data_IF_753913106066
#
_entry.id   IF_753913106066
#
_cell.length_a   1.000
_cell.length_b   1.000
_cell.length_c   1.000
_cell.angle_alpha   90.00
_cell.angle_beta   90.00
_cell.angle_gamma   90.00
#
_symmetry.space_group_name_H-M   'P 1'
#
loop_
_entity.id
_entity.type
_entity.pdbx_description
1 polymer ?
#
# COMPACT_ATOMS: atom_id res chain seq x y z
N UNK A 1 -16.10 -24.37 31.33
CA UNK A 1 -15.59 -25.20 30.27
C UNK A 1 -14.87 -25.57 29.53
N UNK A 2 -13.96 -26.12 29.88
CA UNK A 2 -12.71 -26.04 29.06
C UNK A 2 -13.18 -26.90 27.17
N UNK A 3 -13.77 -26.08 26.98
CA UNK A 3 -14.22 -26.64 25.30
C UNK A 3 -12.38 -26.92 24.67
N UNK A 4 -12.64 -28.19 24.58
CA UNK A 4 -11.47 -28.69 23.71
C UNK A 4 -11.20 -28.85 22.47
N UNK A 5 -12.90 -28.91 21.58
CA UNK A 5 -13.46 -30.03 20.58
C UNK A 5 -14.29 -29.13 20.08
N UNK A 6 -14.50 -28.63 18.79
CA UNK A 6 -15.71 -28.29 18.17
C UNK A 6 -17.05 -29.28 18.76
N UNK A 7 -16.65 -30.59 18.86
CA UNK A 7 -18.00 -31.20 19.69
C UNK A 7 -18.64 -31.21 20.82
N UNK A 8 -17.72 -30.10 21.37
CA UNK A 8 -18.30 -30.07 22.91
C UNK A 8 -19.69 -29.10 22.60
N UNK A 9 -19.58 -28.29 21.94
CA UNK A 9 -20.26 -27.26 21.53
C UNK A 9 -21.63 -27.36 20.72
N UNK A 10 -21.37 -28.26 19.40
CA UNK A 10 -22.02 -28.57 18.56
C UNK A 10 -24.03 -28.93 19.49
N UNK A 11 -24.11 -29.55 20.68
CA UNK A 11 -25.40 -29.63 21.34
C UNK A 11 -26.07 -27.92 21.40
N UNK A 12 -25.13 -27.02 21.36
CA UNK A 12 -25.33 -25.73 21.84
C UNK A 12 -25.78 -25.30 20.94
N UNK A 13 -25.59 -25.36 19.60
CA UNK A 13 -25.61 -24.26 18.37
C UNK A 13 -27.31 -23.87 18.00
N UNK A 14 -27.32 -22.81 17.83
CA UNK A 14 -28.71 -21.91 18.07
C UNK A 14 -29.45 -22.24 16.97
N UNK A 15 -31.17 -22.35 17.15
CA UNK A 15 -31.96 -22.11 16.02
C UNK A 15 -31.58 -21.77 14.97
N UNK A 16 -31.18 -20.52 15.06
CA UNK A 16 -30.93 -19.79 13.82
C UNK A 16 -29.40 -20.33 12.99
N UNK A 17 -28.99 -20.54 13.33
CA UNK A 17 -27.42 -21.32 12.60
C UNK A 17 -27.79 -22.54 11.93
N UNK A 18 -28.72 -23.17 13.09
CA UNK A 18 -29.13 -24.68 12.24
C UNK A 18 -30.14 -24.39 11.08
N UNK A 19 -31.20 -23.56 11.39
CA UNK A 19 -31.99 -22.60 10.19
C UNK A 19 -31.19 -21.99 9.21
N UNK A 20 -30.38 -21.70 9.09
CA UNK A 20 -29.65 -20.84 8.46
C UNK A 20 -28.58 -21.67 7.16
N UNK A 21 -28.39 -22.72 7.99
CA UNK A 21 -27.65 -23.81 7.47
C UNK A 21 -28.40 -24.36 6.10
N UNK A 22 -29.91 -24.60 6.73
CA UNK A 22 -30.84 -25.20 5.49
C UNK A 22 -31.63 -24.24 4.51
N UNK A 23 -31.14 -23.21 4.86
CA UNK A 23 -31.89 -22.22 4.54
C UNK A 23 -31.07 -21.10 3.21
N UNK A 24 -29.73 -20.87 3.43
CA UNK A 24 -28.60 -20.13 2.63
C UNK A 24 -28.12 -21.12 1.21
N UNK A 25 -27.54 -20.20 0.86
CA UNK A 25 -26.13 -21.18 0.13
C UNK A 25 -24.77 -20.95 1.10
N UNK A 26 -24.00 -21.72 0.65
CA UNK A 26 -22.85 -22.00 1.70
C UNK A 26 -22.57 -20.41 1.14
N UNK A 27 -22.29 -19.86 0.14
CA UNK A 27 -21.33 -18.66 -0.01
C UNK A 27 -22.01 -17.57 1.08
N UNK A 28 -23.58 -17.93 0.94
CA UNK A 28 -23.99 -16.69 1.97
C UNK A 28 -24.34 -16.88 3.44
N UNK A 29 -24.02 -18.25 3.64
CA UNK A 29 -24.05 -18.91 4.99
C UNK A 29 -22.30 -18.34 6.05
N UNK A 30 -21.16 -18.64 4.65
CA UNK A 30 -19.82 -18.06 5.19
C UNK A 30 -19.39 -16.66 5.05
N UNK A 31 -20.59 -15.81 4.38
CA UNK A 31 -20.54 -14.15 4.50
C UNK A 31 -21.10 -14.00 5.71
N UNK A 32 -22.51 -14.36 6.38
CA UNK A 32 -23.49 -14.07 7.53
C UNK A 32 -21.85 -14.53 8.92
N UNK A 33 -21.85 -16.14 8.58
CA UNK A 33 -20.80 -15.97 10.09
C UNK A 33 -19.75 -16.40 10.12
N UNK A 34 -19.04 -15.63 8.90
CA UNK A 34 -17.40 -15.87 8.72
C UNK A 34 -17.17 -17.32 8.68
N UNK A 35 -15.74 -17.26 8.71
CA UNK A 35 -14.96 -19.16 8.63
C UNK A 35 -14.78 -19.73 9.56
N UNK A 36 -14.60 -18.95 10.96
CA UNK A 36 -14.65 -19.55 12.59
C UNK A 36 -15.04 -19.41 13.62
N UNK A 37 -15.10 -20.32 14.28
CA UNK A 37 -15.50 -19.64 15.31
C UNK A 37 -14.56 -19.94 16.64
N UNK A 38 -14.36 -18.31 17.13
CA UNK A 38 -13.81 -18.27 17.91
C UNK A 38 -13.41 -18.44 19.68
N UNK A 39 -12.98 -18.89 19.91
CA UNK A 39 -12.94 -20.13 21.21
C UNK A 39 -12.35 -19.52 22.87
N UNK A 40 -11.36 -18.65 22.31
CA UNK A 40 -10.14 -17.62 23.49
C UNK A 40 -9.96 -16.84 22.94
N UNK A 41 -10.55 -15.33 23.85
CA UNK A 41 -10.89 -14.15 23.17
C UNK A 41 -10.42 -13.48 24.37
N UNK A 42 -9.92 -12.41 24.15
CA UNK A 42 -9.72 -11.29 25.53
C UNK A 42 -10.57 -10.26 24.57
N UNK A 43 -11.11 -9.83 26.10
CA UNK A 43 -12.24 -8.27 26.11
C UNK A 43 -11.59 -7.25 27.05
N UNK A 44 -11.51 -6.03 26.36
CA UNK A 44 -11.20 -4.91 27.15
C UNK A 44 -11.06 -3.37 26.74
N UNK A 45 -9.50 -2.98 26.31
CA UNK A 45 -9.39 -1.63 25.74
C UNK A 45 -8.21 -1.90 25.00
N UNK A 46 -8.35 -1.81 23.33
CA UNK A 46 -7.53 -1.76 22.49
C UNK A 46 -7.45 -0.05 21.62
N UNK A 47 -6.03 0.56 21.76
CA UNK A 47 -6.17 1.61 21.06
C UNK A 47 -5.20 1.32 19.76
N UNK A 48 -5.44 1.42 18.89
CA UNK A 48 -4.85 0.89 17.00
C UNK A 48 -4.00 2.10 16.87
N UNK A 49 -2.94 1.75 15.76
CA UNK A 49 -2.50 2.57 15.14
C UNK A 49 -2.18 1.95 13.95
N UNK A 50 -2.29 2.26 12.82
CA UNK A 50 -1.98 2.05 11.82
C UNK A 50 -1.16 3.16 11.14
N UNK A 51 0.36 2.50 10.72
CA UNK A 51 1.23 3.78 10.22
C UNK A 51 2.01 3.62 9.16
N UNK A 52 1.89 4.68 8.43
CA UNK A 52 2.25 4.28 6.85
C UNK A 52 3.66 5.61 7.03
N UNK A 53 4.46 5.01 6.00
CA UNK A 53 5.90 5.88 5.83
C UNK A 53 6.35 6.08 4.84
N UNK A 54 6.72 7.10 3.82
CA UNK A 54 7.52 7.10 2.91
C UNK A 54 8.54 7.54 3.13
N UNK A 55 9.91 6.92 2.46
CA UNK A 55 11.42 6.46 2.61
C UNK A 55 11.69 6.60 1.53
N UNK A 56 12.58 7.69 1.23
CA UNK A 56 13.06 8.06 0.22
C UNK A 56 15.25 7.62 0.13
N UNK A 57 15.44 7.66 1.07
CA UNK A 57 16.78 7.70 1.45
C UNK A 57 17.54 6.42 1.32
N UNK A 58 16.87 5.21 1.52
CA UNK A 58 17.17 3.89 1.10
C UNK A 58 16.05 2.72 0.55
N UNK A 59 16.84 1.82 -0.22
CA UNK A 59 15.64 0.68 -0.69
C UNK A 59 15.84 -0.46 0.18
N UNK A 60 16.60 -0.46 1.41
CA UNK A 60 17.04 -1.83 1.88
C UNK A 60 15.62 -1.62 2.75
N UNK A 61 15.02 -3.15 2.99
CA UNK A 61 14.23 -3.12 3.73
C UNK A 61 14.42 -3.19 5.59
N UNK A 62 15.65 -3.87 5.80
CA UNK A 62 15.88 -3.64 7.07
C UNK A 62 15.78 -2.33 7.59
N UNK A 63 16.45 -1.42 6.76
CA UNK A 63 16.67 -0.18 7.04
C UNK A 63 15.35 0.93 7.30
N UNK A 64 14.48 0.86 6.23
CA UNK A 64 13.14 0.90 6.03
C UNK A 64 12.66 0.27 7.03
N UNK A 65 12.47 -0.86 7.33
CA UNK A 65 11.45 -1.32 8.91
C UNK A 65 11.78 -0.25 10.05
N UNK A 66 13.57 -0.22 10.40
CA UNK A 66 13.49 0.71 11.63
C UNK A 66 13.20 2.14 11.30
N UNK A 67 12.85 2.74 10.53
CA UNK A 67 12.57 4.31 10.04
C UNK A 67 11.16 4.22 10.68
N UNK A 68 10.24 3.20 9.98
CA UNK A 68 9.03 3.15 10.21
C UNK A 68 8.89 2.73 11.32
N UNK A 69 9.60 2.15 12.43
CA UNK A 69 9.35 1.43 13.64
C UNK A 69 9.38 2.82 14.64
N UNK A 70 10.34 3.65 14.05
CA UNK A 70 10.71 4.76 14.91
C UNK A 70 9.55 5.40 14.50
N UNK A 71 8.78 5.75 13.05
CA UNK A 71 8.10 7.06 12.90
C UNK A 71 7.02 6.41 13.90
N UNK A 72 6.38 5.36 13.90
CA UNK A 72 5.85 4.80 14.72
C UNK A 72 5.81 4.72 16.21
N UNK A 73 6.41 4.62 16.73
CA UNK A 73 7.30 4.92 17.83
C UNK A 73 7.08 6.48 18.22
N UNK A 74 7.59 7.75 17.54
CA UNK A 74 6.89 8.90 17.64
C UNK A 74 5.66 9.29 17.81
N UNK A 75 5.16 9.03 16.53
CA UNK A 75 3.35 8.99 17.11
C UNK A 75 2.63 8.42 18.02
N UNK A 76 2.85 7.25 18.34
CA UNK A 76 2.83 6.81 19.66
C UNK A 76 2.86 7.69 20.84
N UNK A 77 4.17 8.43 20.91
CA UNK A 77 4.53 9.00 21.58
C UNK A 77 3.93 10.23 22.32
N UNK A 78 4.46 10.98 21.04
CA UNK A 78 3.29 12.31 21.00
C UNK A 78 1.84 11.97 21.27
N UNK A 79 1.20 11.44 20.72
CA UNK A 79 -0.07 10.69 21.39
C UNK A 79 -0.29 10.72 22.95
N UNK A 80 0.63 10.54 23.24
CA UNK A 80 0.35 10.24 25.60
C UNK A 80 0.26 8.87 25.17
N UNK A 81 -0.21 8.18 24.45
CA UNK A 81 -0.17 6.39 24.68
C UNK A 81 1.73 5.45 24.83
N UNK A 82 2.66 6.19 24.97
CA UNK A 82 3.98 5.21 25.37
C UNK A 82 4.33 4.99 26.59
N UNK A 83 4.49 3.95 27.57
CA UNK A 83 4.84 3.69 28.57
C UNK A 83 5.99 4.59 28.91
N UNK A 84 6.89 4.27 28.24
CA UNK A 84 8.83 4.57 28.64
C UNK A 84 9.77 5.64 28.07
N UNK A 85 8.97 6.46 27.07
CA UNK A 85 9.24 7.54 26.45
C UNK A 85 10.36 7.06 25.13
N UNK A 86 10.33 5.61 24.75
CA UNK A 86 10.89 5.26 23.50
C UNK A 86 11.30 5.62 22.70
N UNK A 87 10.23 7.08 22.04
CA UNK A 87 10.18 7.78 21.06
C UNK A 87 11.19 8.71 21.72
N UNK A 88 11.81 9.04 22.51
CA UNK A 88 12.71 10.71 23.00
C UNK A 88 14.09 9.88 22.42
N UNK A 89 14.57 8.81 22.40
CA UNK A 89 15.46 8.20 22.07
C UNK A 89 16.78 9.20 21.22
N UNK A 90 17.60 9.01 21.36
CA UNK A 90 18.38 9.28 19.87
C UNK A 90 18.62 9.03 18.68
N UNK A 91 18.27 7.73 18.47
CA UNK A 91 18.10 6.70 17.93
C UNK A 91 16.79 7.08 17.23
N UNK A 92 16.00 6.55 17.71
CA UNK A 92 14.57 7.13 17.44
C UNK A 92 14.12 8.29 16.51
N UNK A 93 14.51 9.34 17.07
CA UNK A 93 14.76 10.72 16.79
C UNK A 93 15.76 10.54 15.44
N UNK A 94 16.84 10.32 14.91
CA UNK A 94 17.81 9.97 13.85
C UNK A 94 17.32 9.34 12.91
N UNK A 95 16.47 8.10 13.22
CA UNK A 95 15.81 7.35 12.40
C UNK A 95 14.44 8.45 11.91
N UNK A 96 14.04 8.87 12.12
CA UNK A 96 12.52 9.59 12.08
C UNK A 96 12.84 10.62 11.17
N UNK A 97 13.98 11.42 11.20
CA UNK A 97 14.52 12.75 10.53
C UNK A 97 14.48 11.70 8.46
N UNK A 98 14.74 10.52 8.97
CA UNK A 98 14.77 9.81 7.69
C UNK A 98 13.55 9.52 6.91
N UNK A 99 12.14 10.08 7.33
CA UNK A 99 10.86 9.73 6.87
C UNK A 99 10.61 11.35 6.27
N UNK A 100 10.47 10.77 5.04
CA UNK A 100 10.11 11.73 4.32
C UNK A 100 8.58 12.38 4.20
N UNK A 101 7.62 11.48 4.52
CA UNK A 101 5.93 11.59 4.99
C UNK A 101 5.74 10.20 5.37
N UNK A 102 4.91 10.80 6.43
CA UNK A 102 3.90 10.00 6.78
C UNK A 102 2.36 10.33 7.35
N UNK A 103 1.80 9.17 7.28
CA UNK A 103 0.21 9.10 8.06
C UNK A 103 0.15 7.94 9.20
N UNK A 104 -0.89 8.57 9.67
CA UNK A 104 -1.08 7.25 10.87
C UNK A 104 -3.36 7.33 11.17
N UNK A 105 -3.36 6.51 11.13
CA UNK A 105 -4.89 5.99 11.65
C UNK A 105 -4.59 5.49 13.07
N UNK A 106 -5.97 6.19 13.75
CA UNK A 106 -5.78 5.67 15.43
C UNK A 106 -7.15 5.72 15.74
N UNK A 107 -7.33 4.28 15.74
CA UNK A 107 -8.58 3.59 16.40
C UNK A 107 -8.79 3.38 18.05
N UNK A 108 -9.96 3.72 18.37
CA UNK A 108 -10.64 3.48 19.78
C UNK A 108 -11.45 2.10 19.91
N UNK A 109 -10.96 1.33 20.48
CA UNK A 109 -12.08 -0.10 20.62
C UNK A 109 -11.94 -0.22 22.38
N UNK A 110 -13.36 -0.03 22.93
CA UNK A 110 -13.77 -0.21 24.41
C UNK A 110 -13.48 1.23 25.00
N UNK A 111 -14.02 1.21 26.06
CA UNK A 111 -13.98 2.48 26.98
C UNK A 111 -15.05 3.33 26.11
N UNK A 112 -15.25 4.37 26.49
CA UNK A 112 -16.16 5.78 26.27
C UNK A 112 -15.84 6.37 25.17
N UNK A 113 -14.67 5.91 24.42
CA UNK A 113 -14.04 6.62 23.27
C UNK A 113 -14.18 5.32 22.13
N UNK A 114 -14.98 4.20 22.73
CA UNK A 114 -14.99 3.04 21.32
C UNK A 114 -15.79 3.65 19.90
N UNK A 115 -15.18 3.46 19.04
CA UNK A 115 -15.23 3.52 17.75
C UNK A 115 -15.30 4.77 16.88
N UNK A 116 -14.09 5.62 18.08
CA UNK A 116 -13.58 6.78 17.85
C UNK A 116 -12.10 6.42 16.59
N UNK A 117 -12.12 7.58 15.60
CA UNK A 117 -11.39 7.39 14.69
C UNK A 117 -10.96 8.55 14.64
N UNK A 118 -9.17 9.01 14.04
CA UNK A 118 -8.28 9.55 14.04
C UNK A 118 -7.46 9.61 12.89
N UNK A 119 -7.30 10.60 11.78
CA UNK A 119 -6.23 10.43 11.00
C UNK A 119 -6.13 11.41 10.94
N UNK A 120 -4.10 11.45 10.64
CA UNK A 120 -2.91 11.97 10.59
C UNK A 120 -2.05 12.18 9.76
N UNK A 121 -1.73 13.57 9.53
CA UNK A 121 -0.58 13.42 8.04
C UNK A 121 0.75 14.25 8.82
N UNK A 122 1.61 13.81 8.17
CA UNK A 122 3.29 14.85 9.04
C UNK A 122 2.95 16.16 8.30
N UNK A 123 1.79 16.88 7.32
CA UNK A 123 1.53 18.28 7.18
C UNK A 123 0.83 18.64 8.64
N UNK A 124 -0.29 18.15 8.98
CA UNK A 124 -0.70 18.42 10.13
C UNK A 124 -0.63 18.60 11.30
N UNK A 125 0.25 17.25 11.52
CA UNK A 125 1.25 16.82 12.88
C UNK A 125 0.20 16.29 14.08
N UNK A 126 0.86 16.18 14.94
CA UNK A 126 -0.23 15.24 15.73
C UNK A 126 -0.21 16.62 17.12
N UNK A 127 -0.34 17.50 16.75
CA UNK A 127 0.37 18.64 18.06
C UNK A 127 -1.57 18.92 18.47
N UNK A 128 -2.87 18.22 18.12
CA UNK A 128 -4.05 19.06 18.75
C UNK A 128 -4.70 17.51 19.58
N UNK A 129 -4.43 16.47 19.89
CA UNK A 129 -5.11 15.26 20.60
C UNK A 129 -4.83 15.14 21.74
N UNK A 130 -5.62 15.69 23.07
CA UNK A 130 -5.56 15.42 24.28
C UNK A 130 -5.79 14.10 24.54
N UNK A 131 -5.15 13.02 24.33
CA UNK A 131 -5.58 11.44 24.99
C UNK A 131 -4.88 11.13 26.12
N UNK A 132 -6.14 11.12 26.97
CA UNK A 132 -5.90 11.07 28.94
C UNK A 132 -5.88 9.29 28.77
N UNK A 133 -4.98 8.76 28.64
CA UNK A 133 -4.63 7.34 29.06
C UNK A 133 -5.10 6.93 30.31
N UNK A 134 -4.98 7.82 31.34
CA UNK A 134 -5.88 6.87 32.54
C UNK A 134 -7.30 7.55 32.78
N UNK A 135 -8.16 8.06 31.99
CA UNK A 135 -9.22 8.32 31.92
C UNK A 135 -9.53 7.57 31.02
N UNK A 136 -9.50 7.19 30.15
CA UNK A 136 -9.64 6.22 29.34
C UNK A 136 -9.41 4.82 29.85
N UNK A 137 -8.64 4.31 30.69
CA UNK A 137 -8.23 3.07 30.87
C UNK A 137 -9.68 3.30 32.09
N UNK A 138 -9.63 3.80 32.87
CA UNK A 138 -10.91 3.66 33.54
C UNK A 138 -12.08 3.48 33.50
N UNK A 139 -12.35 4.41 32.04
CA UNK A 139 -13.37 4.09 30.88
C UNK A 139 -13.74 2.95 30.63
N UNK A 140 -12.54 1.32 30.91
CA UNK A 140 -12.95 0.24 29.92
C UNK A 140 -13.27 -0.80 31.41
N UNK A 141 -14.29 -1.33 31.10
CA UNK A 141 -15.01 -2.01 32.02
C UNK A 141 -16.23 -3.24 31.44
N UNK A 142 -16.65 -3.97 32.43
CA UNK A 142 -17.92 -5.01 31.12
C UNK A 142 -19.26 -4.45 30.29
N UNK A 143 -19.35 -3.61 30.84
CA UNK A 143 -20.44 -2.45 29.69
C UNK A 143 -19.76 -2.25 28.50
N UNK A 144 -18.51 -1.59 28.39
CA UNK A 144 -17.52 -0.79 27.27
C UNK A 144 -16.43 -1.57 26.70
N UNK A 145 -16.64 -3.04 27.20
CA UNK A 145 -15.26 -4.02 26.40
C UNK A 145 -15.33 -4.33 24.89
N UNK A 146 -14.46 -4.58 24.29
CA UNK A 146 -14.25 -4.92 23.07
C UNK A 146 -13.18 -5.88 22.67
N UNK A 147 -13.56 -6.09 21.80
CA UNK A 147 -12.72 -7.74 21.73
C UNK A 147 -11.04 -6.91 20.90
N UNK A 148 -10.01 -6.96 21.79
CA UNK A 148 -8.62 -6.94 21.76
C UNK A 148 -7.98 -8.11 21.38
N UNK A 149 -8.06 -9.16 21.42
CA UNK A 149 -7.43 -10.03 21.20
C UNK A 149 -7.78 -11.56 20.83
N UNK A 150 -7.10 -12.40 20.03
CA UNK A 150 -7.63 -13.55 19.44
C UNK A 150 -6.59 -14.23 19.78
N UNK A 151 -6.48 -15.65 20.84
CA UNK A 151 -6.36 -16.72 20.43
C UNK A 151 -6.17 -17.61 19.16
N UNK A 152 -5.48 -17.31 18.12
CA UNK A 152 -5.54 -18.32 16.60
C UNK A 152 -5.46 -19.85 17.02
N UNK A 153 -4.86 -20.34 17.97
CA UNK A 153 -4.41 -21.78 18.44
C UNK A 153 -5.35 -22.53 18.91
N UNK A 154 -6.99 -21.52 19.31
CA UNK A 154 -8.06 -21.89 19.93
C UNK A 154 -9.23 -21.26 19.06
N UNK A 155 -9.34 -21.59 17.76
CA UNK A 155 -10.46 -21.33 16.65
C UNK A 155 -10.36 -22.65 15.68
N UNK A 156 -11.74 -22.44 15.80
CA UNK A 156 -11.88 -23.99 14.92
C UNK A 156 -12.69 -23.06 13.53
N UNK A 157 -12.48 -23.71 12.22
CA UNK A 157 -13.13 -23.48 11.28
C UNK A 157 -14.49 -24.39 11.56
N UNK A 158 -15.50 -22.93 10.86
CA UNK A 158 -16.96 -23.16 11.30
C UNK A 158 -17.10 -24.34 10.70
N UNK A 159 -17.12 -24.78 9.51
CA UNK A 159 -17.70 -26.43 9.40
C UNK A 159 -17.09 -27.33 10.00
N UNK A 160 -16.44 -27.26 11.30
CA UNK A 160 -16.01 -28.12 12.23
C UNK A 160 -17.56 -28.57 12.92
N UNK A 161 -18.50 -27.81 13.11
CA UNK A 161 -19.78 -27.76 14.20
C UNK A 161 -20.75 -28.27 12.84
N UNK A 162 -20.64 -28.27 11.81
CA UNK A 162 -21.76 -29.33 10.95
C UNK A 162 -21.80 -30.70 11.17
N UNK A 163 -22.30 -31.53 11.34
CA UNK A 163 -22.54 -32.63 12.07
C UNK A 163 -22.84 -33.48 10.51
N UNK A 164 -23.81 -32.65 9.34
CA UNK A 164 -23.75 -33.68 8.30
C UNK A 164 -22.67 -33.49 7.31
N UNK A 165 -22.31 -34.59 6.87
CA UNK A 165 -20.97 -34.75 5.69
C UNK A 165 -20.93 -33.87 4.67
N UNK A 166 -22.15 -34.10 4.31
CA UNK A 166 -22.48 -33.43 2.67
C UNK A 166 -22.47 -31.77 2.89
N UNK A 167 -23.48 -31.07 4.01
CA UNK A 167 -22.98 -30.21 4.16
C UNK A 167 -21.42 -29.15 4.29
N UNK A 168 -21.06 -30.11 5.17
CA UNK A 168 -19.46 -29.97 6.01
C UNK A 168 -18.87 -29.89 5.09
N UNK A 169 -18.93 -30.46 3.94
CA UNK A 169 -17.88 -30.32 2.53
C UNK A 169 -17.92 -29.17 1.78
N UNK A 170 -19.56 -28.98 1.73
CA UNK A 170 -19.75 -28.10 1.09
C UNK A 170 -19.34 -26.28 1.14
N UNK A 171 -19.83 -25.98 2.43
CA UNK A 171 -19.51 -25.01 3.72
C UNK A 171 -18.02 -24.94 3.56
N UNK A 172 -16.94 -26.23 3.85
CA UNK A 172 -15.83 -26.27 3.81
C UNK A 172 -14.96 -25.36 2.36
N UNK A 173 -15.68 -25.93 1.35
CA UNK A 173 -15.62 -25.14 -0.05
C UNK A 173 -15.55 -23.92 -0.19
N UNK A 174 -16.61 -23.41 0.45
CA UNK A 174 -17.17 -22.04 0.39
C UNK A 174 -16.33 -21.24 1.34
N UNK A 175 -16.12 -21.66 2.62
CA UNK A 175 -14.71 -20.73 3.23
C UNK A 175 -13.16 -21.03 3.11
N UNK A 176 -13.18 -22.17 1.38
CA UNK A 176 -11.87 -22.20 0.75
C UNK A 176 -11.82 -20.73 0.37
N UNK A 177 -12.93 -21.03 -0.84
CA UNK A 177 -13.05 -19.85 -1.68
C UNK A 177 -13.08 -18.17 -1.34
N UNK A 178 -13.89 -18.35 -0.26
CA UNK A 178 -14.07 -16.66 0.83
C UNK A 178 -12.51 -16.65 1.03
N UNK A 179 -11.76 -17.41 1.54
CA UNK A 179 -10.76 -17.07 2.16
C UNK A 179 -9.78 -16.46 1.05
N UNK A 180 -9.41 -17.37 -0.48
CA UNK A 180 -8.81 -17.33 -1.62
C UNK A 180 -9.36 -15.90 -2.02
N UNK A 181 -10.21 -15.27 -1.87
CA UNK A 181 -11.19 -14.30 -2.49
C UNK A 181 -11.11 -12.89 -1.66
N UNK A 182 -10.80 -13.04 -0.38
CA UNK A 182 -9.79 -12.15 0.43
C UNK A 182 -8.82 -12.22 1.06
N UNK A 183 -8.01 -13.12 -0.29
CA UNK A 183 -6.22 -13.11 0.09
C UNK A 183 -5.78 -11.77 -0.49
N UNK A 184 -4.84 -10.81 0.67
CA UNK A 184 -4.42 -9.56 0.21
C UNK A 184 -3.65 -9.81 -1.30
N UNK A 185 -3.45 -9.62 -2.32
CA UNK A 185 -2.93 -9.06 -3.44
C UNK A 185 -1.70 -8.23 -2.58
N UNK A 186 -0.36 -8.75 -2.86
CA UNK A 186 0.61 -8.00 -2.44
C UNK A 186 1.31 -7.63 -3.88
N UNK A 187 0.88 -6.14 -4.48
CA UNK A 187 1.47 -5.35 -5.92
C UNK A 187 3.08 -5.82 -5.51
N UNK A 188 4.33 -5.81 -6.57
CA UNK A 188 5.41 -5.66 -6.19
C UNK A 188 5.52 -4.65 -6.69
N UNK A 189 5.33 -3.49 -6.57
CA UNK A 189 5.23 -2.13 -6.93
C UNK A 189 6.58 -0.94 -6.58
N UNK A 190 7.33 -0.51 -7.24
CA UNK A 190 8.36 0.45 -6.92
C UNK A 190 8.52 1.51 -7.25
N UNK A 191 8.76 2.77 -6.84
CA UNK A 191 8.58 3.57 -7.36
C UNK A 191 9.27 4.34 -8.71
N UNK A 192 8.66 5.05 -9.51
CA UNK A 192 9.96 5.85 -10.93
C UNK A 192 10.29 7.20 -10.19
N UNK A 193 11.34 7.28 -9.87
CA UNK A 193 11.56 8.94 -9.42
C UNK A 193 11.96 9.30 -10.92
N UNK A 194 12.06 10.99 -10.38
CA UNK A 194 11.79 11.99 -11.53
C UNK A 194 13.13 13.15 -10.81
N UNK A 195 13.96 13.00 -12.24
CA UNK A 195 14.86 14.64 -11.57
C UNK A 195 15.04 15.11 -13.38
N UNK A 196 15.16 16.64 -13.31
CA UNK A 196 15.61 17.60 -14.25
C UNK A 196 16.61 18.04 -14.20
N UNK A 197 17.83 17.78 -15.50
CA UNK A 197 19.10 18.43 -15.38
C UNK A 197 19.06 19.79 -16.04
N UNK A 198 19.26 21.13 -15.32
CA UNK A 198 19.15 21.67 -16.04
C UNK A 198 20.62 22.24 -17.11
N UNK A 199 21.07 21.98 -16.85
CA UNK A 199 22.54 21.98 -17.62
C UNK A 199 22.63 21.21 -19.16
N UNK A 200 21.63 20.32 -19.30
CA UNK A 200 21.55 19.41 -20.57
C UNK A 200 19.54 19.63 -20.74
N UNK A 201 19.12 19.82 -19.82
CA UNK A 201 17.55 20.20 -20.34
C UNK A 201 16.89 18.35 -20.23
N UNK A 202 17.11 18.04 -19.90
CA UNK A 202 17.13 16.28 -19.17
C UNK A 202 15.99 15.80 -18.37
N UNK A 203 15.09 15.15 -18.86
CA UNK A 203 14.54 14.76 -17.24
C UNK A 203 14.54 12.95 -17.39
N UNK A 204 15.38 12.46 -16.96
CA UNK A 204 15.51 11.47 -16.09
C UNK A 204 14.23 11.25 -15.20
N UNK A 205 13.90 9.60 -15.65
CA UNK A 205 12.90 8.67 -15.17
C UNK A 205 13.50 7.53 -14.58
N UNK A 206 13.67 6.72 -13.32
CA UNK A 206 14.39 6.01 -13.21
C UNK A 206 13.31 5.51 -11.83
N UNK A 207 13.83 4.01 -11.99
CA UNK A 207 13.51 3.18 -10.53
C UNK A 207 14.28 2.76 -9.74
N UNK A 208 16.34 3.11 -10.58
CA UNK A 208 17.19 2.53 -9.36
C UNK A 208 17.17 3.97 -8.49
N UNK A 209 17.00 3.88 -7.05
CA UNK A 209 17.29 4.96 -5.88
C UNK A 209 18.95 5.20 -6.12
N UNK A 210 19.39 4.18 -6.52
CA UNK A 210 20.98 4.50 -6.09
C UNK A 210 21.55 5.28 -7.41
N UNK A 211 20.52 5.60 -8.57
CA UNK A 211 21.20 6.44 -10.11
C UNK A 211 20.54 7.82 -9.49
N UNK A 212 19.13 7.81 -8.75
CA UNK A 212 18.40 8.86 -8.52
C UNK A 212 19.48 9.56 -7.56
N UNK A 213 19.77 9.12 -6.42
CA UNK A 213 20.62 9.69 -5.21
C UNK A 213 22.05 10.00 -5.71
N UNK A 214 22.79 9.52 -6.54
CA UNK A 214 24.17 9.72 -7.08
C UNK A 214 24.38 10.77 -7.68
N UNK A 215 23.31 11.47 -8.17
CA UNK A 215 23.42 12.98 -9.05
C UNK A 215 23.28 14.09 -8.36
N UNK A 216 24.36 14.29 -9.12
CA UNK A 216 25.03 15.90 -8.57
C UNK A 216 23.24 16.80 -8.37
N UNK A 217 23.85 17.47 -7.20
CA UNK A 217 22.63 18.42 -6.97
C UNK A 217 22.52 19.97 -7.57
N UNK A 218 24.20 20.30 -7.81
CA UNK A 218 24.46 21.25 -8.61
C UNK A 218 23.31 21.46 -10.04
N UNK A 219 22.43 22.42 -10.28
CA UNK A 219 21.79 22.51 -11.29
C UNK A 219 20.72 20.97 -11.63
N UNK A 220 20.71 20.57 -10.99
CA UNK A 220 19.49 18.99 -11.08
C UNK A 220 18.14 19.16 -10.13
N UNK A 221 17.50 19.60 -10.43
CA UNK A 221 15.79 19.39 -9.62
C UNK A 221 15.80 17.88 -9.00
N UNK A 222 15.92 17.20 -7.87
CA UNK A 222 15.56 16.22 -8.09
C UNK A 222 13.94 16.08 -7.13
N UNK A 223 13.20 15.56 -8.06
CA UNK A 223 11.51 15.92 -7.73
C UNK A 223 10.71 14.57 -6.96
N UNK A 224 11.66 13.46 -6.74
CA UNK A 224 10.86 12.51 -5.73
C UNK A 224 10.53 11.29 -6.75
N UNK A 225 9.50 10.49 -6.36
CA UNK A 225 9.06 9.32 -6.77
C UNK A 225 7.66 10.58 -7.41
N UNK A 226 7.45 10.02 -8.89
CA UNK A 226 6.16 10.56 -8.94
C UNK A 226 5.06 9.75 -8.94
N UNK A 227 5.32 8.40 -9.43
CA UNK A 227 4.45 7.37 -10.06
C UNK A 227 4.97 5.83 -9.69
N UNK A 228 3.71 4.91 -9.06
CA UNK A 228 4.71 3.40 -8.89
C UNK A 228 3.80 2.54 -10.45
N UNK A 229 5.26 2.17 -10.97
CA UNK A 229 5.00 0.39 -11.64
C UNK A 229 5.90 -0.50 -11.06
N UNK A 230 5.55 -1.78 -11.72
CA UNK A 230 5.53 -2.93 -11.42
C UNK A 230 7.02 -3.45 -11.71
N UNK A 231 7.69 -3.79 -10.21
CA UNK A 231 9.21 -4.26 -10.83
C UNK A 231 9.45 -5.68 -11.70
N UNK A 232 8.18 -6.17 -11.65
CA UNK A 232 8.56 -7.71 -12.32
C UNK A 232 7.50 -8.08 -13.43
N UNK A 233 7.40 -8.22 -14.54
CA UNK A 233 6.00 -8.54 -15.59
C UNK A 233 4.89 -9.35 -14.65
N UNK A 234 3.54 -8.37 -14.69
CA UNK A 234 2.49 -9.24 -14.37
C UNK A 234 1.40 -9.32 -15.12
N UNK A 235 0.30 -9.86 -15.28
CA UNK A 235 -0.45 -10.17 -16.26
C UNK A 235 -0.95 -8.71 -16.67
N UNK A 236 -1.05 -8.70 -17.80
CA UNK A 236 -1.54 -7.23 -19.08
C UNK A 236 -0.61 -6.25 -18.53
N UNK A 237 0.74 -6.61 -18.41
CA UNK A 237 1.69 -5.29 -18.19
C UNK A 237 2.57 -5.51 -19.17
N UNK A 238 3.27 -4.31 -19.72
CA UNK A 238 4.26 -4.04 -20.85
C UNK A 238 5.48 -3.26 -20.16
N UNK A 239 6.41 -3.57 -20.66
CA UNK A 239 7.76 -2.86 -19.94
C UNK A 239 7.64 -1.27 -20.52
N UNK A 240 8.88 -0.49 -19.73
CA UNK A 240 9.10 0.54 -19.88
C UNK A 240 10.65 0.68 -20.26
N UNK A 241 11.09 0.77 -21.69
CA UNK A 241 12.18 0.78 -22.07
C UNK A 241 13.03 1.62 -22.05
N UNK A 242 14.09 2.08 -21.43
CA UNK A 242 15.07 3.31 -21.41
C UNK A 242 16.22 3.27 -22.33
N UNK A 243 16.35 4.45 -23.18
CA UNK A 243 17.27 4.20 -24.15
C UNK A 243 18.07 6.09 -24.21
N UNK A 244 19.33 6.17 -24.14
CA UNK A 244 19.83 7.16 -24.13
C UNK A 244 20.52 7.67 -25.47
N UNK A 245 19.85 8.95 -25.64
CA UNK A 245 21.15 9.69 -26.93
C UNK A 245 22.00 10.31 -26.64
N UNK A 246 23.30 9.70 -26.84
CA UNK A 246 24.57 10.20 -26.28
C UNK A 246 24.83 11.78 -27.22
N UNK A 247 24.30 12.12 -28.77
CA UNK A 247 24.44 13.61 -28.92
C UNK A 247 23.30 14.27 -28.92
N UNK A 248 22.00 14.32 -28.35
CA UNK A 248 21.49 14.66 -27.95
C UNK A 248 21.17 14.77 -26.21
N UNK A 249 21.82 14.20 -25.44
CA UNK A 249 22.25 14.33 -24.21
C UNK A 249 20.65 13.78 -23.11
N UNK A 250 20.25 12.78 -24.15
CA UNK A 250 19.01 12.66 -23.70
C UNK A 250 18.17 11.58 -23.05
N UNK A 251 17.09 11.39 -22.46
CA UNK A 251 16.42 10.23 -22.13
C UNK A 251 15.21 9.37 -23.08
N UNK A 252 15.18 8.79 -23.95
CA UNK A 252 13.60 8.22 -24.19
C UNK A 252 13.20 6.93 -23.41
N UNK A 253 11.59 7.02 -23.03
CA UNK A 253 11.18 6.17 -22.77
C UNK A 253 10.30 5.38 -23.51
N UNK A 254 10.17 4.00 -24.20
CA UNK A 254 9.30 3.75 -24.71
C UNK A 254 8.44 2.38 -24.10
N UNK A 255 7.37 2.33 -24.81
CA UNK A 255 6.23 1.51 -23.93
C UNK A 255 5.47 0.94 -24.68
N UNK A 256 4.87 1.91 -25.73
CA UNK A 256 3.56 1.69 -26.47
C UNK A 256 3.83 0.36 -27.38
N UNK A 257 4.59 0.56 -28.45
CA UNK A 257 5.08 -0.25 -29.11
C UNK A 257 5.99 -1.69 -28.95
N UNK A 258 6.39 -1.73 -27.50
CA UNK A 258 6.76 -2.93 -27.39
C UNK A 258 8.76 -2.93 -28.06
N UNK A 259 9.20 -4.03 -27.92
CA UNK A 259 10.13 -4.32 -28.88
C UNK A 259 10.29 -3.85 -30.56
N UNK A 260 9.29 -3.62 -30.87
CA UNK A 260 9.21 -3.16 -32.53
C UNK A 260 9.43 -1.78 -32.74
N UNK A 261 9.01 -0.85 -31.52
CA UNK A 261 9.02 0.35 -31.48
C UNK A 261 10.25 0.69 -30.81
N UNK A 262 10.75 -0.01 -30.26
CA UNK A 262 12.31 -0.27 -29.19
C UNK A 262 13.83 -0.59 -30.17
N UNK A 263 13.45 -1.10 -31.05
CA UNK A 263 14.35 -1.30 -32.73
C UNK A 263 14.31 -0.11 -33.60
N UNK A 264 13.33 0.50 -33.34
CA UNK A 264 13.03 1.58 -34.16
C UNK A 264 14.19 2.71 -33.75
N UNK A 265 14.13 2.56 -32.47
CA UNK A 265 15.63 3.86 -31.59
C UNK A 265 16.88 3.20 -31.89
N UNK A 266 17.05 2.09 -31.84
CA UNK A 266 18.37 1.01 -31.39
C UNK A 266 19.65 1.33 -32.70
N UNK A 267 19.44 2.08 -33.47
CA UNK A 267 20.21 2.80 -34.90
C UNK A 267 20.95 4.04 -34.38
N UNK A 268 20.22 4.81 -33.23
CA UNK A 268 21.14 6.21 -32.92
C UNK A 268 21.11 6.29 -31.46
N UNK A 269 20.42 5.35 -30.65
CA UNK A 269 20.54 5.62 -28.81
C UNK A 269 21.50 4.07 -28.95
N UNK A 270 21.62 4.12 -27.19
CA UNK A 270 22.09 3.23 -26.53
C UNK A 270 21.10 2.54 -25.48
N UNK A 271 20.88 1.55 -25.43
CA UNK A 271 19.88 0.74 -24.74
C UNK A 271 20.03 0.40 -23.43
N UNK A 272 19.78 0.83 -22.63
CA UNK A 272 19.80 0.78 -20.96
C UNK A 272 19.19 0.03 -19.73
N UNK A 273 18.14 -0.46 -20.90
CA UNK A 273 17.11 -1.45 -19.60
C UNK A 273 15.84 -1.28 -19.69
N UNK A 274 15.25 -1.90 -18.91
CA UNK A 274 13.99 -1.78 -18.04
C UNK A 274 13.91 -1.56 -16.90
N UNK A 275 12.75 0.10 -17.10
CA UNK A 275 12.46 0.71 -15.75
C UNK A 275 11.58 0.57 -15.20
N UNK A 276 10.20 -0.59 -15.92
CA UNK A 276 9.57 -1.40 -14.61
C UNK A 276 8.33 -1.61 -15.81
N UNK A 277 7.19 -2.08 -15.38
CA UNK A 277 6.20 -2.54 -16.32
C UNK A 277 4.82 -1.82 -15.52
N UNK A 278 4.30 -0.99 -16.52
CA UNK A 278 2.59 -0.58 -16.75
C UNK A 278 2.02 -1.14 -17.76
N UNK A 279 0.50 -0.73 -17.62
CA UNK A 279 -0.78 -1.20 -18.46
C UNK A 279 -0.47 -0.25 -19.35
N UNK A 280 -0.96 -1.14 -20.68
CA UNK A 280 -1.23 -0.71 -22.01
C UNK A 280 -2.09 0.36 -22.36
N UNK A 281 -1.95 1.79 -22.87
CA UNK A 281 -2.66 2.49 -23.08
C UNK A 281 -3.71 2.02 -23.75
N UNK A 282 -3.76 0.75 -24.36
CA UNK A 282 -4.91 0.14 -25.15
C UNK A 282 -5.75 -1.16 -24.65
N UNK A 283 -5.75 -1.26 -23.54
CA UNK A 283 -6.17 -1.97 -22.69
C UNK A 283 -7.22 -1.32 -21.61
N UNK A 284 -8.27 -1.68 -21.41
CA UNK A 284 -8.65 -1.15 -19.81
C UNK A 284 -8.25 -1.48 -18.90
N UNK A 285 -7.35 -0.34 -18.18
CA UNK A 285 -6.78 -0.30 -17.08
C UNK A 285 -7.22 -0.68 -16.04
N UNK A 286 -6.86 -1.04 -14.82
CA UNK A 286 -7.34 -1.56 -13.49
C UNK A 286 -7.46 -0.45 -12.50
N UNK A 287 -8.41 -0.72 -12.25
CA UNK A 287 -8.80 0.12 -10.89
C UNK A 287 -7.64 1.11 -10.24
N UNK A 288 -7.69 2.44 -10.23
CA UNK A 288 -6.73 2.71 -8.93
C UNK A 288 -5.59 3.16 -9.79
N UNK A 289 -5.91 3.01 -10.67
CA UNK A 289 -4.37 3.43 -12.09
C UNK A 289 -4.72 4.88 -12.44
N UNK A 290 -3.88 5.90 -13.04
CA UNK A 290 -3.68 7.05 -13.40
C UNK A 290 -3.33 7.11 -14.89
N UNK A 291 -3.54 7.98 -15.88
CA UNK A 291 -2.92 8.17 -17.28
C UNK A 291 -1.70 8.61 -17.00
N UNK A 292 -0.49 8.45 -17.66
CA UNK A 292 0.77 9.31 -17.75
C UNK A 292 1.01 9.51 -19.48
N UNK A 293 0.96 10.76 -19.20
CA UNK A 293 0.61 11.53 -20.39
C UNK A 293 2.39 11.60 -20.70
N UNK A 294 2.80 11.55 -22.38
CA UNK A 294 4.08 11.66 -23.03
C UNK A 294 3.70 13.06 -23.65
N UNK A 295 4.77 14.13 -23.45
CA UNK A 295 5.42 15.13 -24.37
C UNK A 295 6.17 14.96 -24.88
N UNK A 296 7.14 15.47 -25.78
CA UNK A 296 8.14 15.70 -26.72
C UNK A 296 8.20 16.73 -26.96
N UNK A 297 9.18 17.19 -26.42
CA UNK A 297 9.88 18.50 -26.89
C UNK A 297 11.09 18.70 -28.12
N UNK A 298 10.42 19.53 -28.75
CA UNK A 298 11.64 19.05 -30.43
C UNK A 298 12.68 19.88 -30.47
N UNK A 299 12.83 20.86 -29.49
CA UNK A 299 14.07 21.36 -29.33
C UNK A 299 15.32 21.06 -28.51
N UNK A 300 14.88 20.14 -27.42
CA UNK A 300 15.60 19.66 -26.07
C UNK A 300 15.67 17.95 -26.54
N UNK A 301 15.31 17.45 -27.52
CA UNK A 301 14.29 16.01 -27.98
C UNK A 301 14.02 15.42 -26.56
N UNK A 302 13.72 16.16 -25.62
CA UNK A 302 13.07 15.45 -24.64
C UNK A 302 11.55 14.94 -24.56
N UNK A 303 11.84 13.82 -23.61
CA UNK A 303 10.57 13.18 -23.24
C UNK A 303 9.83 13.53 -21.66
N UNK A 304 8.83 14.00 -21.58
CA UNK A 304 7.93 14.45 -20.79
C UNK A 304 7.10 13.64 -20.11
N UNK A 305 7.31 13.13 -18.87
CA UNK A 305 5.90 12.40 -18.82
C UNK A 305 5.16 13.17 -17.61
N UNK A 306 4.02 13.43 -17.85
CA UNK A 306 3.11 14.34 -16.76
C UNK A 306 2.09 13.08 -16.16
N UNK A 307 1.65 13.83 -14.93
CA UNK A 307 0.45 12.77 -14.28
C UNK A 307 -0.69 13.20 -13.96
N UNK A 308 -0.72 14.86 -14.37
CA UNK A 308 -1.51 15.57 -13.88
C UNK A 308 -2.57 16.50 -15.38
N UNK A 309 -3.50 16.00 -15.89
CA UNK A 309 -3.93 15.82 -17.01
C UNK A 309 -4.38 17.74 -16.89
N UNK A 310 -4.52 18.54 -15.83
CA UNK A 310 -4.49 19.59 -16.08
C UNK A 310 -3.36 20.80 -16.29
N UNK A 311 -2.32 19.57 -16.04
CA UNK A 311 -1.07 20.48 -16.54
C UNK A 311 -0.71 20.40 -18.01
N UNK A 312 -1.39 19.55 -18.81
CA UNK A 312 -1.28 18.94 -20.28
C UNK A 312 -1.02 20.50 -20.86
N UNK A 313 -1.99 21.74 -21.19
CA UNK A 313 -2.04 22.69 -21.34
C UNK A 313 -0.86 23.12 -21.41
N UNK A 314 -0.16 23.45 -20.34
CA UNK A 314 1.00 24.66 -20.21
C UNK A 314 2.59 23.85 -20.81
N UNK A 315 2.22 22.32 -20.84
CA UNK A 315 3.37 21.81 -21.14
C UNK A 315 2.97 22.06 -23.30
N UNK A 316 1.90 22.03 -23.29
CA UNK A 316 1.31 21.90 -24.97
C UNK A 316 1.99 23.26 -25.52
N UNK A 317 2.45 23.76 -24.83
CA UNK A 317 2.69 25.73 -25.23
C UNK A 317 4.20 25.34 -26.22
N UNK A 318 5.35 24.36 -25.43
CA UNK A 318 6.75 24.40 -25.89
C UNK A 318 6.84 22.53 -26.01
N UNK A 319 6.24 21.83 -26.38
CA UNK A 319 5.77 20.45 -26.09
C UNK A 319 4.74 19.87 -27.19
N UNK A 320 4.81 18.73 -28.23
CA UNK A 320 4.35 18.18 -29.00
C UNK A 320 3.87 17.28 -27.87
N UNK A 321 2.16 17.34 -27.51
CA UNK A 321 1.35 16.31 -26.71
C UNK A 321 1.53 15.06 -27.84
N UNK A 322 2.08 14.04 -26.98
CA UNK A 322 1.77 12.41 -27.85
C UNK A 322 0.95 11.82 -27.24
N UNK A 323 -0.03 11.80 -26.58
CA UNK A 323 -1.14 11.36 -25.84
C UNK A 323 -0.60 10.60 -24.42
N UNK A 324 -1.37 8.89 -24.52
CA UNK A 324 -1.32 8.95 -23.22
C UNK A 324 -0.41 8.01 -23.40
N UNK A 325 0.85 7.50 -22.51
CA UNK A 325 2.17 6.83 -22.84
C UNK A 325 1.37 5.05 -22.13
N UNK A 326 0.80 5.12 -21.09
CA UNK A 326 0.38 4.00 -20.04
C UNK A 326 -0.27 4.06 -19.52
N UNK A 327 -0.63 3.87 -18.18
CA UNK A 327 -1.32 3.77 -16.79
C UNK A 327 -0.42 2.95 -15.52
N UNK A 328 -0.73 3.84 -14.90
CA UNK A 328 0.50 3.40 -13.62
C UNK A 328 0.26 3.66 -12.32
N UNK A 329 0.08 3.27 -11.01
CA UNK A 329 -0.20 3.83 -10.13
C UNK A 329 0.37 4.96 -9.10
N UNK A 330 -0.84 6.13 -8.81
CA UNK A 330 -0.30 7.14 -8.33
C UNK A 330 0.67 7.29 -6.86
N UNK A 331 1.25 8.05 -6.86
CA UNK A 331 2.13 8.31 -5.23
C UNK A 331 1.29 8.48 -3.95
#
# INVERSE_FOLDING_TARGET
MDVVDANDLIPYLSTAFINNLNKMTPEQFVEEYGTHVLLDISIGGRLQFNYRSVITETDNNIEKKKIVEAGAKTSIGIFGASGNGSHETTEVKNLNKKNSNWDVQISYHGGTNSGLNYSLTSTEGLTSIQFNKTQWEESVNDKNAALVDINWNKTFPIYEFISDVTKKQQIKKAVENYLEGKKLQTMNLIPMYTLYDMNVYDCLYTTNLKEYISYSTNNVAKNGACFYVHKTQEPNTIPIYRVYDSNGHNHIYLARGGEAELNQYLSWTQYEGIEGYVYSPYQTPPAGTIPIYAFYAEESINCILVMNEKEVPSYSEWCTYNGIAFYAYPQ
#
